data_IF_506540162657
#
_entry.id   IF_506540162657
#
_cell.length_a   1.000
_cell.length_b   1.000
_cell.length_c   1.000
_cell.angle_alpha   90.00
_cell.angle_beta   90.00
_cell.angle_gamma   90.00
#
_symmetry.space_group_name_H-M   'P 1'
#
loop_
_entity.id
_entity.type
_entity.pdbx_description
1 polymer ?
#
# COMPACT_ATOMS: atom_id res chain seq x y z
N UNK A 1 -10.70 23.60 -1.99
CA UNK A 1 -10.65 24.09 -0.96
C UNK A 1 -9.42 22.84 -0.92
N UNK A 2 -8.20 23.38 -0.62
CA UNK A 2 -6.71 22.82 -0.69
C UNK A 2 -6.80 21.57 0.67
N UNK A 3 -7.17 20.51 0.28
CA UNK A 3 -6.61 19.19 1.18
C UNK A 3 -5.46 18.55 0.93
N UNK A 4 -4.63 19.34 1.41
CA UNK A 4 -3.06 18.74 1.15
C UNK A 4 -3.34 18.39 3.01
N UNK A 5 -2.51 17.03 2.83
CA UNK A 5 -2.49 16.53 4.35
C UNK A 5 -1.83 17.58 4.91
N UNK A 6 -1.15 18.65 4.70
CA UNK A 6 -0.18 19.59 5.40
C UNK A 6 -0.98 20.78 6.51
N UNK A 7 -2.63 20.68 6.39
CA UNK A 7 -3.43 21.67 7.30
C UNK A 7 -3.58 21.63 8.85
N UNK A 8 -3.09 20.09 9.10
CA UNK A 8 -2.86 19.64 10.60
C UNK A 8 -1.50 19.39 11.16
N UNK A 9 -0.66 19.69 10.48
CA UNK A 9 0.85 19.09 10.35
C UNK A 9 1.70 20.47 9.21
N UNK A 10 0.62 21.42 8.61
CA UNK A 10 1.45 21.34 6.69
C UNK A 10 1.56 22.87 7.12
N UNK A 11 1.26 23.90 7.99
CA UNK A 11 1.82 25.08 7.58
C UNK A 11 3.58 25.22 7.53
N UNK A 12 4.35 24.47 8.66
CA UNK A 12 5.51 24.53 8.82
C UNK A 12 6.08 23.76 8.02
N UNK A 13 5.76 22.74 7.44
CA UNK A 13 6.49 21.72 6.30
C UNK A 13 6.53 22.10 4.80
N UNK A 14 6.02 23.39 4.58
CA UNK A 14 5.79 24.27 3.28
C UNK A 14 7.19 24.75 2.76
N UNK A 15 8.21 24.55 3.40
CA UNK A 15 9.33 25.14 3.24
C UNK A 15 11.01 23.88 3.20
N UNK A 16 10.79 23.02 3.27
CA UNK A 16 11.52 21.98 3.24
C UNK A 16 11.30 20.60 2.34
N UNK A 17 12.22 20.72 1.18
CA UNK A 17 12.17 20.07 -0.15
C UNK A 17 12.16 18.66 0.27
N UNK A 18 12.91 18.20 1.59
CA UNK A 18 12.90 17.11 2.08
C UNK A 18 12.60 16.11 3.25
N UNK A 19 12.59 17.04 4.02
CA UNK A 19 12.33 16.78 5.61
C UNK A 19 11.21 17.76 5.73
N UNK A 20 10.04 17.31 6.46
CA UNK A 20 9.25 18.05 6.83
C UNK A 20 9.38 18.21 8.40
N UNK A 21 9.02 19.34 9.03
CA UNK A 21 9.15 19.74 10.56
C UNK A 21 8.50 18.98 11.30
N UNK A 22 8.51 18.44 12.50
CA UNK A 22 7.93 17.79 13.42
C UNK A 22 6.70 19.03 13.93
N UNK A 23 5.14 18.88 13.99
CA UNK A 23 4.58 19.34 14.43
C UNK A 23 3.91 18.56 15.78
N UNK A 24 3.43 19.38 16.81
CA UNK A 24 3.12 18.82 18.20
C UNK A 24 1.67 19.36 18.30
N UNK A 25 0.95 19.96 17.43
CA UNK A 25 -0.62 20.33 17.77
C UNK A 25 -1.59 19.70 18.23
N UNK A 26 -1.89 18.40 17.87
CA UNK A 26 -2.34 17.38 18.96
C UNK A 26 -2.05 17.46 20.24
N UNK A 27 -1.11 18.05 20.61
CA UNK A 27 -0.98 18.27 22.22
C UNK A 27 -1.33 20.01 22.78
N UNK A 28 -1.00 20.69 21.82
CA UNK A 28 -0.92 21.86 21.73
C UNK A 28 -2.36 23.03 21.67
N UNK A 29 -2.94 22.11 20.49
CA UNK A 29 -4.62 22.79 19.78
C UNK A 29 -5.45 21.86 19.51
N UNK A 30 -5.81 20.87 21.07
CA UNK A 30 -6.69 19.43 20.77
C UNK A 30 -8.10 19.97 20.40
N UNK A 31 -8.80 21.09 20.71
CA UNK A 31 -10.00 21.58 20.60
C UNK A 31 -9.91 22.09 18.93
N UNK A 32 -8.88 21.81 18.36
CA UNK A 32 -9.03 22.42 16.40
C UNK A 32 -8.22 22.00 15.75
N UNK A 33 -8.31 20.35 16.93
CA UNK A 33 -6.85 19.77 15.68
C UNK A 33 -8.33 19.16 14.93
N UNK A 34 -6.84 19.41 13.65
CA UNK A 34 -7.97 18.03 12.18
C UNK A 34 -8.04 16.57 12.87
N UNK A 35 -8.74 16.35 13.17
CA UNK A 35 -8.65 14.92 13.45
C UNK A 35 -8.73 13.83 12.66
N UNK A 36 -9.82 14.64 11.25
CA UNK A 36 -9.98 13.67 9.85
C UNK A 36 -8.78 13.14 9.27
N UNK A 37 -7.91 14.44 8.88
CA UNK A 37 -6.81 14.43 8.02
C UNK A 37 -5.47 13.40 9.20
N UNK A 38 -5.51 13.74 10.65
CA UNK A 38 -4.84 12.60 11.10
C UNK A 38 -4.95 11.03 11.13
N UNK A 39 -6.41 11.08 11.57
CA UNK A 39 -6.80 9.49 11.26
C UNK A 39 -6.51 8.69 9.98
N UNK A 40 -6.78 9.65 8.55
CA UNK A 40 -6.75 9.43 7.24
C UNK A 40 -5.29 8.92 6.93
N UNK A 41 -4.25 9.90 7.52
CA UNK A 41 -2.51 9.30 7.63
C UNK A 41 -2.47 8.31 8.68
N UNK A 42 -2.59 8.15 9.56
CA UNK A 42 -2.51 7.15 10.88
C UNK A 42 -2.96 5.96 10.13
N UNK A 43 -4.04 5.69 9.48
CA UNK A 43 -4.17 4.72 8.57
C UNK A 43 -3.42 4.34 7.39
N UNK A 44 -3.13 5.76 7.09
CA UNK A 44 -2.04 5.05 5.71
C UNK A 44 -0.84 4.37 6.28
N UNK A 45 -0.48 5.11 7.70
CA UNK A 45 0.68 4.98 7.70
C UNK A 45 0.65 3.45 8.20
N UNK A 46 -0.12 2.68 9.10
CA UNK A 46 -0.22 1.52 9.97
C UNK A 46 -0.35 0.64 8.52
N UNK A 47 -0.87 0.93 7.30
CA UNK A 47 -1.15 0.35 6.23
C UNK A 47 0.23 0.30 5.49
N UNK A 48 1.51 0.89 5.62
CA UNK A 48 2.65 0.75 4.94
C UNK A 48 3.22 -0.15 5.78
N UNK A 49 3.55 0.10 6.82
CA UNK A 49 3.93 -1.25 7.81
C UNK A 49 3.51 -2.44 7.80
N UNK A 50 1.83 -2.71 7.73
CA UNK A 50 1.07 -3.94 7.74
C UNK A 50 1.93 -4.46 5.97
N UNK A 51 2.01 -3.86 4.99
CA UNK A 51 2.17 -4.55 3.70
C UNK A 51 3.95 -5.27 3.86
N UNK A 52 4.47 -5.03 4.89
CA UNK A 52 5.91 -5.25 5.14
C UNK A 52 5.85 -7.01 5.92
N UNK A 53 4.59 -6.63 6.34
CA UNK A 53 4.48 -8.23 7.21
C UNK A 53 4.50 -9.66 6.28
N UNK A 54 3.55 -9.50 5.49
CA UNK A 54 3.54 -10.21 4.29
C UNK A 54 4.60 -10.85 4.04
N UNK A 55 5.69 -10.35 3.52
CA UNK A 55 6.56 -10.63 2.52
C UNK A 55 7.73 -10.94 3.93
N UNK A 56 7.40 -10.45 5.26
CA UNK A 56 8.33 -11.66 6.14
C UNK A 56 7.53 -12.58 6.71
N UNK A 57 6.85 -12.87 6.72
CA UNK A 57 5.85 -13.88 7.52
C UNK A 57 6.39 -14.99 7.60
N UNK A 58 6.63 -15.67 8.70
CA UNK A 58 6.86 -16.96 9.49
C UNK A 58 8.72 -16.79 9.73
N UNK A 59 8.91 -15.93 9.20
CA UNK A 59 10.96 -15.77 9.18
C UNK A 59 11.15 -14.74 10.57
N UNK A 60 10.28 -14.00 10.85
CA UNK A 60 10.57 -12.60 11.82
C UNK A 60 10.05 -12.63 12.51
N UNK A 61 10.90 -12.85 14.09
CA UNK A 61 10.26 -12.32 15.30
C UNK A 61 9.74 -11.43 15.23
N UNK A 62 8.63 -11.51 16.26
CA UNK A 62 7.57 -10.34 16.99
C UNK A 62 8.55 -9.25 16.93
N UNK A 63 9.01 -9.05 17.92
CA UNK A 63 10.35 -7.89 18.63
C UNK A 63 10.49 -7.32 17.04
N UNK A 64 10.88 -8.12 16.24
CA UNK A 64 11.76 -7.35 14.91
C UNK A 64 10.44 -6.79 14.55
N UNK A 65 9.49 -7.19 14.42
CA UNK A 65 8.25 -7.01 13.50
C UNK A 65 7.75 -5.42 14.26
N UNK A 66 7.63 -5.24 15.12
CA UNK A 66 7.57 -4.05 16.24
C UNK A 66 8.41 -2.80 16.10
N UNK A 67 10.20 -3.47 15.99
CA UNK A 67 11.22 -2.17 15.88
C UNK A 67 11.23 -1.91 14.07
N UNK A 68 10.37 -2.36 13.06
CA UNK A 68 10.83 -1.99 11.88
C UNK A 68 9.32 -1.53 11.40
N UNK A 69 7.93 -1.58 11.90
CA UNK A 69 7.38 -0.98 12.05
C UNK A 69 6.74 0.43 12.27
N UNK A 70 7.84 0.63 13.92
CA UNK A 70 8.13 1.71 14.57
C UNK A 70 9.04 2.63 13.17
N UNK A 71 9.95 1.73 13.29
CA UNK A 71 10.70 2.84 12.02
C UNK A 71 10.28 3.50 10.80
N UNK A 72 9.28 2.83 9.94
CA UNK A 72 8.39 3.34 9.33
C UNK A 72 7.87 3.94 9.02
N UNK A 73 6.76 4.08 10.89
CA UNK A 73 6.01 5.29 10.61
C UNK A 73 6.58 6.24 11.51
N UNK A 74 7.35 6.13 12.02
CA UNK A 74 8.01 7.38 12.77
C UNK A 74 9.07 8.14 11.86
N UNK A 75 9.78 7.61 10.75
CA UNK A 75 11.06 8.01 10.00
C UNK A 75 10.49 7.99 8.53
N UNK A 76 10.27 6.59 7.97
CA UNK A 76 10.34 6.40 6.46
C UNK A 76 8.47 7.18 6.03
N UNK A 77 7.37 6.75 6.25
CA UNK A 77 6.42 7.21 6.29
C UNK A 77 6.29 8.81 6.14
N UNK A 78 6.65 9.15 7.00
CA UNK A 78 6.49 10.55 7.47
C UNK A 78 7.20 11.40 6.51
N UNK A 79 8.55 11.28 6.18
CA UNK A 79 9.18 11.59 4.93
C UNK A 79 9.18 11.31 3.65
N UNK A 80 8.53 10.44 3.13
CA UNK A 80 7.94 10.03 1.57
C UNK A 80 6.68 10.78 1.56
N UNK A 81 6.14 10.84 2.86
CA UNK A 81 4.51 11.16 2.80
C UNK A 81 4.85 12.59 2.30
N UNK A 82 5.58 13.57 2.87
CA UNK A 82 5.79 14.96 3.09
C UNK A 82 6.30 15.43 1.79
N UNK A 83 6.77 14.52 1.06
CA UNK A 83 7.64 14.41 -0.84
C UNK A 83 6.43 14.52 -1.60
N UNK A 84 5.43 13.69 -1.16
CA UNK A 84 4.35 13.86 -2.05
C UNK A 84 2.92 14.29 -1.71
N UNK A 85 2.92 14.62 -0.71
CA UNK A 85 1.53 15.38 0.04
C UNK A 85 1.59 16.67 0.84
N UNK A 86 3.02 16.60 1.21
CA UNK A 86 3.40 17.85 2.52
C UNK A 86 3.93 18.68 1.44
N UNK A 87 4.43 19.09 0.40
CA UNK A 87 4.42 20.15 -0.13
C UNK A 87 6.25 20.07 -0.64
N UNK A 88 6.71 18.97 -0.72
CA UNK A 88 7.77 18.54 -0.86
C UNK A 88 8.60 18.60 -2.01
N UNK A 89 9.62 17.81 -2.25
CA UNK A 89 10.33 17.87 -3.80
C UNK A 89 9.24 17.24 -5.26
N UNK A 90 8.77 15.88 -4.81
CA UNK A 90 7.85 15.21 -5.88
C UNK A 90 6.67 16.20 -6.06
N UNK A 91 5.98 17.11 -5.15
CA UNK A 91 4.72 17.71 -5.57
C UNK A 91 5.00 18.32 -6.32
N UNK A 92 6.42 19.41 -5.80
CA UNK A 92 6.56 20.53 -6.30
C UNK A 92 7.12 20.43 -8.69
N UNK A 93 7.64 18.84 -8.63
CA UNK A 93 7.37 18.64 -9.91
C UNK A 93 6.22 18.27 -10.58
N UNK A 94 4.84 18.19 -9.65
CA UNK A 94 3.66 17.66 -10.26
C UNK A 94 3.37 16.29 -10.46
N UNK A 95 4.14 15.36 -10.02
CA UNK A 95 4.30 14.26 -9.12
C UNK A 95 2.73 14.43 -8.42
N UNK A 96 1.55 13.07 -8.74
CA UNK A 96 0.10 13.33 -8.59
C UNK A 96 0.12 11.59 -7.83
N UNK A 97 -0.22 11.20 -6.82
CA UNK A 97 -0.75 10.36 -5.85
C UNK A 97 -1.71 10.89 -5.20
N UNK A 98 -3.48 10.09 -5.69
CA UNK A 98 -4.49 10.77 -5.48
C UNK A 98 -4.83 9.97 -3.41
N UNK A 99 -4.42 9.00 -3.69
CA UNK A 99 -4.19 8.17 -2.30
C UNK A 99 -3.51 6.63 -1.90
N UNK A 100 -2.62 7.19 -2.85
CA UNK A 100 -0.93 6.48 -1.83
C UNK A 100 -0.66 5.25 -2.66
N UNK A 101 -0.31 5.14 -4.00
CA UNK A 101 -0.03 3.93 -4.85
C UNK A 101 1.45 4.27 -4.63
N UNK A 102 2.13 5.40 -4.61
CA UNK A 102 3.34 5.87 -4.22
C UNK A 102 3.86 6.05 -2.49
N UNK A 103 2.87 6.63 -1.94
CA UNK A 103 3.34 6.69 -0.13
C UNK A 103 2.94 5.75 0.47
N UNK A 104 2.21 4.85 -0.21
CA UNK A 104 1.70 3.25 0.72
C UNK A 104 2.16 2.08 0.43
N UNK A 105 1.95 2.36 -1.19
CA UNK A 105 1.77 0.47 -1.05
C UNK A 105 3.45 0.44 -1.68
N UNK A 106 3.90 1.46 -2.76
CA UNK A 106 5.49 1.64 -3.19
C UNK A 106 6.48 1.50 -2.01
N UNK A 107 6.24 2.09 -0.90
CA UNK A 107 7.37 2.50 0.05
C UNK A 107 7.17 1.47 0.90
N UNK A 108 5.55 0.60 1.36
CA UNK A 108 5.32 -0.70 1.49
C UNK A 108 6.49 -1.94 1.09
N UNK A 109 6.29 -1.78 -0.06
CA UNK A 109 6.89 -2.72 -0.74
C UNK A 109 8.54 -2.96 -1.15
N UNK A 110 8.64 -1.90 -1.12
CA UNK A 110 10.66 -1.57 -1.10
C UNK A 110 10.78 -1.73 0.24
N UNK A 111 10.44 -1.51 1.07
CA UNK A 111 10.79 -2.31 2.78
C UNK A 111 10.32 -3.90 2.71
N UNK A 112 9.52 -4.25 2.23
CA UNK A 112 9.58 -6.01 1.89
C UNK A 112 10.69 -6.68 0.79
N UNK A 113 10.71 -5.61 0.49
CA UNK A 113 11.66 -6.30 -0.76
C UNK A 113 12.85 -6.47 -0.15
N UNK A 114 13.55 -5.33 0.07
CA UNK A 114 15.24 -5.14 1.42
C UNK A 114 14.16 -6.10 2.43
N UNK A 115 13.50 -6.39 3.29
CA UNK A 115 13.21 -7.58 4.38
C UNK A 115 13.30 -8.67 3.93
N UNK A 116 12.35 -9.12 2.92
CA UNK A 116 12.97 -10.41 2.35
C UNK A 116 13.88 -10.79 1.84
N UNK A 117 14.67 -9.85 1.18
CA UNK A 117 16.01 -9.89 0.74
C UNK A 117 16.90 -10.36 2.05
N UNK A 118 16.90 -9.32 3.24
CA UNK A 118 18.10 -9.89 4.36
C UNK A 118 17.62 -11.10 4.93
N UNK A 119 16.28 -11.63 4.71
CA UNK A 119 15.44 -12.97 5.93
C UNK A 119 16.46 -13.86 4.64
N UNK A 120 16.15 -13.74 3.57
CA UNK A 120 16.18 -14.91 3.06
C UNK A 120 15.02 -15.57 2.42
N UNK A 121 15.01 -16.84 1.70
CA UNK A 121 13.89 -17.42 1.17
C UNK A 121 13.28 -18.44 2.58
N UNK A 122 11.98 -18.64 2.58
CA UNK A 122 11.72 -19.91 3.42
C UNK A 122 12.05 -21.04 3.75
N UNK A 123 12.54 -22.01 4.60
CA UNK A 123 13.25 -23.22 4.77
C UNK A 123 12.55 -23.77 3.88
N UNK A 124 12.74 -24.80 2.86
CA UNK A 124 12.76 -25.86 2.24
C UNK A 124 12.18 -25.01 0.84
N UNK A 125 12.35 -23.42 0.50
CA UNK A 125 12.03 -22.97 -0.25
C UNK A 125 12.45 -23.24 -1.83
N UNK A 126 13.86 -23.98 -1.45
CA UNK A 126 14.73 -24.25 -2.44
C UNK A 126 15.65 -25.39 -1.68
N UNK A 127 15.68 -26.57 -2.78
CA UNK A 127 16.33 -27.94 -2.19
C UNK A 127 17.18 -28.34 -2.81
N UNK A 128 18.24 -28.37 -2.91
CA UNK A 128 19.06 -29.04 -3.47
C UNK A 128 19.38 -30.44 -3.70
N UNK A 129 19.16 -30.54 -5.12
CA UNK A 129 18.93 -32.29 -5.04
C UNK A 129 20.08 -33.11 -5.33
N UNK A 130 20.82 -34.52 -5.24
CA UNK A 130 21.67 -35.06 -5.39
C UNK A 130 22.67 -34.74 -6.75
N UNK A 131 21.54 -34.70 -7.79
CA UNK A 131 22.16 -34.23 -9.05
C UNK A 131 22.68 -32.58 -9.10
N UNK A 132 22.61 -31.98 -7.78
CA UNK A 132 23.28 -30.39 -8.26
C UNK A 132 22.23 -29.52 -8.58
N UNK A 133 21.20 -29.98 -8.94
CA UNK A 133 19.68 -29.40 -9.60
C UNK A 133 19.25 -28.56 -8.18
N UNK A 134 18.26 -27.37 -8.30
CA UNK A 134 17.37 -26.67 -7.25
C UNK A 134 16.07 -26.81 -7.72
N UNK A 135 15.61 -27.57 -6.95
CA UNK A 135 14.00 -28.08 -6.67
C UNK A 135 13.17 -26.80 -5.87
N UNK A 136 12.17 -26.12 -6.97
CA UNK A 136 11.52 -25.38 -5.96
C UNK A 136 10.60 -26.09 -5.42
N UNK A 137 10.35 -25.69 -3.67
CA UNK A 137 9.28 -26.25 -3.06
C UNK A 137 8.00 -25.17 -3.43
N UNK A 138 6.54 -25.64 -3.35
CA UNK A 138 5.14 -24.87 -2.98
C UNK A 138 5.31 -24.38 -1.75
N UNK A 139 4.70 -23.63 -1.60
CA UNK A 139 4.13 -22.84 -0.10
C UNK A 139 2.15 -23.06 -0.46
N UNK A 140 1.66 -23.35 -0.55
CA UNK A 140 0.24 -23.46 -0.89
C UNK A 140 -0.43 -22.56 0.46
N UNK A 141 -1.43 -22.11 -0.26
CA UNK A 141 -1.94 -21.13 1.09
C UNK A 141 -2.80 -22.36 1.90
N UNK A 142 -3.30 -22.34 3.51
CA UNK A 142 -4.13 -23.52 3.83
C UNK A 142 -5.50 -23.46 3.67
N UNK A 143 -6.33 -22.26 2.80
CA UNK A 143 -7.67 -21.99 2.53
C UNK A 143 -7.83 -21.06 1.83
N UNK A 144 -7.77 -21.29 0.08
CA UNK A 144 -8.10 -20.38 -0.84
C UNK A 144 -9.32 -19.72 -0.65
N UNK A 145 -10.27 -20.07 -0.18
CA UNK A 145 -11.82 -19.59 -0.21
C UNK A 145 -11.70 -18.67 1.26
N UNK A 146 -11.06 -18.64 2.04
CA UNK A 146 -11.18 -17.84 3.46
C UNK A 146 -9.85 -16.38 2.22
N UNK A 147 -9.03 -16.73 1.79
CA UNK A 147 -8.31 -15.90 0.79
C UNK A 147 -9.01 -15.31 0.09
N UNK A 148 -9.94 -15.69 -0.60
CA UNK A 148 -10.57 -14.97 -1.45
C UNK A 148 -11.48 -14.26 -0.79
N UNK A 149 -12.04 -15.13 0.27
CA UNK A 149 -12.81 -13.66 1.25
C UNK A 149 -12.27 -12.87 1.53
N UNK A 150 -11.04 -12.64 1.79
CA UNK A 150 -10.02 -11.90 2.09
C UNK A 150 -9.97 -10.33 1.42
N UNK A 151 -9.70 -10.63 -0.11
CA UNK A 151 -9.56 -10.02 -0.95
C UNK A 151 -10.87 -9.46 -1.16
N UNK A 152 -12.03 -10.02 -1.24
CA UNK A 152 -13.32 -9.08 -0.83
C UNK A 152 -13.78 -8.38 0.25
N UNK A 153 -13.07 -8.43 0.83
CA UNK A 153 -13.08 -7.12 2.27
C UNK A 153 -12.37 -6.13 1.90
N UNK A 154 -10.97 -6.69 1.56
CA UNK A 154 -10.35 -5.81 1.31
C UNK A 154 -10.53 -4.98 0.33
N UNK A 155 -11.11 -5.09 -1.16
CA UNK A 155 -11.67 -3.94 -2.37
C UNK A 155 -13.05 -3.80 -1.68
N UNK A 156 -13.47 -4.61 -0.84
CA UNK A 156 -14.82 -3.59 0.00
C UNK A 156 -14.73 -2.01 0.15
N UNK A 157 -13.23 -2.17 1.47
CA UNK A 157 -12.51 -1.28 1.92
C UNK A 157 -12.17 -0.64 1.23
N UNK A 158 -11.41 -1.01 0.22
CA UNK A 158 -10.75 0.05 -0.89
C UNK A 158 -11.62 1.28 -1.39
N UNK A 159 -13.08 0.86 -1.47
CA UNK A 159 -14.09 2.21 -1.64
C UNK A 159 -13.57 3.13 -0.99
N UNK A 160 -13.96 3.15 0.59
CA UNK A 160 -13.53 3.75 2.02
C UNK A 160 -12.53 4.42 1.40
N UNK A 161 -11.09 3.80 1.26
CA UNK A 161 -9.33 4.00 0.61
C UNK A 161 -9.61 5.07 -0.21
N UNK A 162 -9.83 4.99 -1.01
CA UNK A 162 -10.01 6.23 -2.26
C UNK A 162 -10.71 6.79 -1.82
N UNK A 163 -12.30 6.64 -1.44
CA UNK A 163 -13.16 7.51 -1.39
C UNK A 163 -13.11 8.68 -0.28
N UNK A 164 -11.79 8.06 0.76
CA UNK A 164 -12.06 9.16 1.95
C UNK A 164 -10.73 10.28 1.36
N UNK A 165 -10.24 10.12 0.19
CA UNK A 165 -9.40 11.55 -0.44
C UNK A 165 -10.34 12.44 -1.07
N UNK A 166 -12.00 11.59 -1.28
CA UNK A 166 -12.29 12.95 -2.39
C UNK A 166 -12.94 13.84 -1.44
N UNK A 167 -13.28 14.92 -2.96
CA UNK A 167 -13.96 16.44 -2.30
C UNK A 167 -14.98 16.73 -2.62
N UNK A 168 -16.28 16.07 -3.54
CA UNK A 168 -17.08 16.27 -3.90
C UNK A 168 -18.09 15.14 -4.07
N UNK A 169 -19.12 14.52 -4.26
CA UNK A 169 -19.83 13.39 -4.53
C UNK A 169 -19.41 12.98 -5.80
N UNK A 170 -19.22 13.92 -7.03
CA UNK A 170 -19.37 13.65 -8.61
C UNK A 170 -18.10 12.91 -8.24
N UNK A 171 -17.00 13.46 -7.51
CA UNK A 171 -15.50 12.99 -7.77
C UNK A 171 -15.59 11.38 -6.93
N UNK A 172 -16.64 11.21 -5.98
CA UNK A 172 -16.44 10.09 -5.46
C UNK A 172 -16.99 8.54 -6.31
N UNK A 173 -18.19 9.28 -7.61
CA UNK A 173 -18.69 8.06 -8.35
C UNK A 173 -17.74 7.91 -9.63
N UNK A 174 -17.23 8.51 -9.81
CA UNK A 174 -15.60 8.42 -10.77
C UNK A 174 -14.90 7.48 -10.12
N UNK A 175 -14.15 7.95 -9.00
CA UNK A 175 -13.42 7.31 -8.29
C UNK A 175 -13.77 5.75 -7.71
N UNK A 176 -15.12 5.71 -7.29
CA UNK A 176 -15.26 4.18 -7.41
C UNK A 176 -15.91 3.53 -8.50
N UNK A 177 -16.08 3.71 -9.45
CA UNK A 177 -16.62 3.95 -10.83
C UNK A 177 -14.65 2.64 -11.48
N UNK A 178 -13.75 3.66 -11.50
CA UNK A 178 -12.25 3.28 -11.63
C UNK A 178 -12.08 2.73 -10.87
N UNK A 179 -11.87 2.38 -9.60
CA UNK A 179 -11.93 1.52 -8.23
C UNK A 179 -12.14 0.62 -8.37
N UNK A 180 -13.12 -0.14 -9.22
CA UNK A 180 -14.37 -1.21 -9.97
C UNK A 180 -13.69 -2.01 -10.66
N UNK A 181 -13.13 -0.95 -11.81
CA UNK A 181 -12.59 -0.97 -13.16
C UNK A 181 -11.82 -2.11 -13.30
N UNK A 182 -10.79 -1.22 -12.59
CA UNK A 182 -8.74 -1.61 -12.68
C UNK A 182 -8.58 -2.83 -11.82
N UNK A 183 -9.41 -3.18 -10.50
CA UNK A 183 -9.20 -4.80 -10.26
C UNK A 183 -9.72 -5.60 -11.10
N UNK A 184 -10.55 -4.98 -11.61
CA UNK A 184 -11.86 -6.32 -12.28
C UNK A 184 -10.85 -6.40 -13.63
N UNK A 185 -10.40 -5.44 -14.44
CA UNK A 185 -9.70 -5.98 -15.39
C UNK A 185 -8.38 -6.92 -15.20
N UNK A 186 -7.46 -6.27 -14.33
CA UNK A 186 -6.45 -7.29 -13.55
C UNK A 186 -6.66 -8.58 -13.40
N UNK A 187 -8.18 -9.07 -13.02
CA UNK A 187 -8.16 -9.85 -12.34
C UNK A 187 -8.47 -11.12 -13.49
N UNK A 188 -9.12 -10.63 -15.07
CA UNK A 188 -9.18 -11.14 -16.15
C UNK A 188 -8.21 -10.71 -16.69
N UNK A 189 -7.43 -10.38 -16.99
CA UNK A 189 -6.09 -10.56 -17.84
C UNK A 189 -5.26 -11.58 -17.18
N UNK A 190 -5.42 -11.24 -15.75
CA UNK A 190 -4.36 -12.71 -15.16
C UNK A 190 -4.79 -13.94 -15.18
N UNK A 191 -6.41 -14.25 -15.06
CA UNK A 191 -7.15 -15.52 -15.67
C UNK A 191 -6.46 -15.86 -16.47
N UNK A 192 -6.64 -14.94 -18.07
CA UNK A 192 -6.43 -15.52 -19.49
C UNK A 192 -5.14 -15.78 -19.49
N UNK A 193 -4.26 -15.07 -18.37
CA UNK A 193 -3.14 -15.34 -18.99
C UNK A 193 -2.38 -16.57 -18.26
N UNK A 194 -2.49 -16.83 -17.04
CA UNK A 194 -2.79 -18.68 -16.50
C UNK A 194 -3.31 -19.43 -16.76
N UNK A 195 -4.61 -19.33 -17.63
CA UNK A 195 -5.17 -20.14 -18.50
C UNK A 195 -4.43 -20.62 -19.86
N UNK A 196 -3.33 -19.25 -20.39
CA UNK A 196 -2.79 -19.58 -21.77
C UNK A 196 -1.99 -20.25 -21.24
N UNK A 197 -1.00 -19.89 -20.06
CA UNK A 197 0.31 -20.27 -19.59
C UNK A 197 0.74 -21.84 -18.90
N UNK A 198 -0.56 -22.36 -18.29
CA UNK A 198 -0.92 -22.84 -17.45
C UNK A 198 -1.84 -24.24 -18.26
N UNK A 199 -2.53 -24.05 -18.77
CA UNK A 199 -4.02 -24.58 -19.28
C UNK A 199 -4.54 -24.59 -18.64
N UNK A 200 -4.62 -23.81 -17.08
CA UNK A 200 -5.87 -23.26 -16.40
C UNK A 200 -6.06 -22.41 -15.82
N UNK A 201 -6.93 -21.29 -15.39
CA UNK A 201 -6.35 -20.77 -14.28
C UNK A 201 -5.74 -20.85 -13.10
N UNK A 202 -5.02 -20.05 -12.41
CA UNK A 202 -4.82 -19.60 -10.83
C UNK A 202 -5.28 -19.02 -10.23
N UNK A 203 -5.80 -19.48 -9.17
CA UNK A 203 -7.11 -18.63 -8.40
C UNK A 203 -6.09 -17.70 -7.63
N UNK A 204 -5.29 -18.50 -6.89
CA UNK A 204 -4.45 -17.66 -6.20
C UNK A 204 -3.65 -16.49 -6.62
N UNK A 205 -2.94 -16.32 -7.92
CA UNK A 205 -2.97 -15.55 -8.86
C UNK A 205 -3.55 -14.34 -9.36
N UNK A 206 -5.10 -14.97 -9.55
CA UNK A 206 -6.27 -13.87 -9.89
C UNK A 206 -6.38 -12.89 -8.54
N UNK A 207 -6.67 -13.41 -7.08
CA UNK A 207 -6.39 -12.80 -5.66
C UNK A 207 -5.64 -11.75 -6.19
N UNK A 208 -4.27 -11.85 -6.17
CA UNK A 208 -3.50 -11.04 -5.91
C UNK A 208 -3.33 -10.36 -7.32
N UNK A 209 -3.51 -10.66 -8.20
CA UNK A 209 -4.13 -8.89 -9.58
C UNK A 209 -5.02 -8.74 -9.40
N UNK A 210 -6.07 -9.15 -8.53
CA UNK A 210 -7.18 -7.96 -8.13
C UNK A 210 -7.09 -7.21 -6.98
N UNK A 211 -5.96 -7.42 -5.94
CA UNK A 211 -5.09 -6.24 -5.22
C UNK A 211 -4.14 -5.75 -5.94
N UNK A 212 -3.25 -6.45 -6.81
CA UNK A 212 -2.82 -5.50 -7.72
C UNK A 212 -2.78 -4.38 -8.50
N UNK A 213 -4.43 -5.02 -9.20
CA UNK A 213 -5.18 -3.27 -9.82
C UNK A 213 -5.80 -2.52 -8.72
N UNK A 214 -6.12 -2.85 -7.65
CA UNK A 214 -6.72 -1.66 -6.50
C UNK A 214 -5.50 -0.97 -6.51
N UNK A 215 -4.19 -1.79 -6.36
CA UNK A 215 -2.78 -0.75 -5.84
C UNK A 215 -2.40 0.27 -6.70
N UNK A 216 -2.74 -0.07 -8.33
CA UNK A 216 -2.42 0.65 -9.35
C UNK A 216 -3.25 1.67 -9.92
N UNK A 217 -4.55 1.60 -9.33
CA UNK A 217 -5.80 2.60 -9.46
C UNK A 217 -5.90 3.99 -8.42
N UNK A 218 -4.73 3.56 -7.63
CA UNK A 218 -4.96 4.46 -6.45
C UNK A 218 -4.63 5.69 -6.34
N UNK A 219 -3.47 5.83 -7.33
CA UNK A 219 -2.82 7.19 -7.61
C UNK A 219 -3.37 7.93 -8.55
N UNK A 220 -3.86 6.95 -9.62
CA UNK A 220 -4.76 8.11 -11.02
C UNK A 220 -5.79 7.71 -10.55
N UNK A 221 -6.87 7.45 -9.26
CA UNK A 221 -8.50 6.78 -9.50
C UNK A 221 -9.07 8.06 -9.65
N UNK A 222 -8.66 9.15 -9.40
CA UNK A 222 -9.22 10.81 -9.75
C UNK A 222 -9.20 11.51 -11.27
N UNK A 223 -8.07 11.02 -11.97
CA UNK A 223 -8.01 11.48 -13.02
C UNK A 223 -7.89 10.28 -14.23
N UNK A 224 -8.34 9.40 -13.86
CA UNK A 224 -8.59 8.03 -15.18
C UNK A 224 -10.04 8.46 -15.63
N UNK A 225 -10.37 8.51 -16.39
CA UNK A 225 -12.24 8.03 -17.32
C UNK A 225 -11.81 6.92 -17.56
#
# INVERSE_FOLDING_TARGET
RDRSPSRGLGDVYKRQGIVGKPGFDIFTNYANFDWSNFVFNLVFCATTATIVSGAMAERTKFLSYCVYSAVISAVIYPIEAHWTWGGGWLSKMGFHDFAGSNCIHMVGGICALIGAAILGPRIGKFKKQKDGSIKVGAFPGHNLALGALGVFILWLGWYGFNGAACTSVEQLGSVFLTTTVAPAIATVVCMVFTWIKYGKPDVSMCLNASLAGLVAITAPCDVTD
#
